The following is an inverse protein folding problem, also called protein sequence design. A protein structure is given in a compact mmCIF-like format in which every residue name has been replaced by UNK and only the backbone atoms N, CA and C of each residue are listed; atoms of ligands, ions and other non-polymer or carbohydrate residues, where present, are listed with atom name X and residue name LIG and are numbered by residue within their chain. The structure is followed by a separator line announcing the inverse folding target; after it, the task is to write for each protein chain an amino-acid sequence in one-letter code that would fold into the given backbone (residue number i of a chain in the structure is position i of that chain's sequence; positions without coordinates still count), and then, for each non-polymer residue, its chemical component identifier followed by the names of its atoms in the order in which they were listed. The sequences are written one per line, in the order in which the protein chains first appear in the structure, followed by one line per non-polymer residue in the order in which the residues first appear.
data_IF_626217840088
#
_entry.id   IF_626217840088
#
_cell.length_a   1.000
_cell.length_b   1.000
_cell.length_c   1.000
_cell.angle_alpha   90.00
_cell.angle_beta   90.00
_cell.angle_gamma   90.00
#
_symmetry.space_group_name_H-M   'P 1'
#
loop_
_entity.id
_entity.type
_entity.pdbx_description
1 polymer ?
#
# COMPACT_ATOMS: atom_id res chain seq x y z
N UNK A 1 -10.07 1.53 29.30
CA UNK A 1 -10.54 0.07 29.47
C UNK A 1 -9.12 -1.09 29.43
N UNK A 2 -8.78 -1.81 30.12
CA UNK A 2 -7.46 -2.55 30.02
C UNK A 2 -7.23 -4.04 28.90
N UNK A 3 -6.53 -3.94 28.10
CA UNK A 3 -6.51 -5.20 27.13
C UNK A 3 -7.05 -6.61 27.69
N UNK A 4 -6.59 -6.73 28.72
CA UNK A 4 -7.49 -7.86 29.48
C UNK A 4 -8.80 -7.85 29.57
N UNK A 5 -9.45 -7.14 30.17
CA UNK A 5 -10.62 -6.76 30.42
C UNK A 5 -11.17 -6.55 28.87
N UNK A 6 -10.84 -6.21 27.54
CA UNK A 6 -11.55 -6.32 26.44
C UNK A 6 -11.33 -7.81 25.21
N UNK A 7 -10.18 -8.47 26.28
CA UNK A 7 -10.16 -9.47 25.87
C UNK A 7 -11.18 -10.47 26.43
N UNK A 8 -11.25 -10.55 27.82
CA UNK A 8 -12.51 -11.54 28.37
C UNK A 8 -13.63 -11.09 28.10
N UNK A 9 -14.11 -9.79 27.69
CA UNK A 9 -15.45 -9.79 26.99
C UNK A 9 -15.56 -9.88 26.02
N UNK A 10 -14.96 -10.29 24.83
CA UNK A 10 -14.75 -10.80 23.69
C UNK A 10 -15.10 -12.45 23.82
N UNK A 11 -14.16 -12.85 24.59
CA UNK A 11 -14.95 -14.55 25.05
C UNK A 11 -15.93 -14.42 25.04
N UNK A 12 -16.71 -13.45 25.70
CA UNK A 12 -17.97 -13.91 26.44
C UNK A 12 -18.77 -13.70 25.31
N UNK A 13 -18.80 -13.08 24.26
CA UNK A 13 -19.69 -12.75 23.53
C UNK A 13 -19.61 -13.66 22.48
N UNK A 14 -18.60 -14.65 21.71
CA UNK A 14 -17.94 -15.05 20.70
C UNK A 14 -18.33 -16.61 21.25
N UNK A 15 -19.22 -16.58 22.60
CA UNK A 15 -19.43 -17.83 23.27
C UNK A 15 -20.81 -18.15 23.04
N UNK A 16 -21.44 -16.84 23.15
CA UNK A 16 -22.78 -16.70 23.34
C UNK A 16 -23.64 -16.29 21.65
N UNK A 17 -22.40 -16.16 20.77
CA UNK A 17 -23.13 -16.78 18.96
C UNK A 17 -23.38 -17.68 18.41
N UNK A 18 -24.47 -17.69 17.57
CA UNK A 18 -24.69 -18.84 17.07
C UNK A 18 -23.40 -19.39 16.04
N UNK A 19 -23.80 -20.09 15.28
CA UNK A 19 -22.75 -20.92 14.27
C UNK A 19 -22.51 -19.91 13.07
N UNK A 20 -23.80 -19.79 12.50
CA UNK A 20 -23.48 -18.70 11.41
C UNK A 20 -22.97 -17.38 11.60
N UNK A 21 -23.33 -17.06 12.34
CA UNK A 21 -22.71 -15.74 13.06
C UNK A 21 -20.68 -15.43 13.07
N UNK A 22 -20.66 -17.09 13.29
CA UNK A 22 -19.19 -16.74 13.83
C UNK A 22 -18.37 -16.83 12.34
N UNK A 23 -19.24 -17.67 11.82
CA UNK A 23 -18.13 -18.11 10.20
C UNK A 23 -18.28 -16.78 9.53
N UNK A 24 -19.41 -15.93 9.21
CA UNK A 24 -18.73 -14.12 9.23
C UNK A 24 -18.07 -13.36 10.07
N UNK A 25 -18.12 -13.69 10.90
CA UNK A 25 -16.94 -13.24 12.04
C UNK A 25 -15.46 -13.26 11.43
N UNK A 26 -15.34 -15.15 11.63
CA UNK A 26 -14.23 -15.62 10.85
C UNK A 26 -13.85 -15.14 9.65
N UNK A 27 -14.72 -14.75 8.55
CA UNK A 27 -14.23 -14.31 7.33
C UNK A 27 -14.09 -12.58 7.78
N UNK A 28 -14.72 -12.20 8.17
CA UNK A 28 -14.39 -10.39 8.34
C UNK A 28 -13.36 -10.39 9.07
N UNK A 29 -12.60 -10.95 9.76
CA UNK A 29 -11.60 -11.12 10.32
C UNK A 29 -10.22 -11.22 9.34
N UNK A 30 -10.75 -12.36 8.82
CA UNK A 30 -9.56 -12.62 7.91
C UNK A 30 -9.48 -11.91 6.50
N UNK A 31 -10.24 -11.14 6.03
CA UNK A 31 -10.66 -10.09 5.47
C UNK A 31 -9.57 -8.85 6.07
N UNK A 32 -9.97 -8.65 7.52
CA UNK A 32 -9.36 -7.20 8.16
C UNK A 32 -7.72 -7.49 8.40
N UNK A 33 -7.45 -8.75 8.58
CA UNK A 33 -6.19 -8.98 8.17
C UNK A 33 -5.38 -9.14 6.91
N UNK A 34 -6.30 -9.50 5.94
CA UNK A 34 -5.62 -9.06 4.37
C UNK A 34 -5.36 -8.28 4.25
N UNK A 35 -6.20 -7.22 4.74
CA UNK A 35 -6.53 -6.11 4.51
C UNK A 35 -5.37 -4.69 5.26
N UNK A 36 -5.05 -5.37 5.97
CA UNK A 36 -3.77 -4.43 6.85
C UNK A 36 -2.60 -5.23 6.23
N UNK A 37 -2.44 -6.08 6.12
CA UNK A 37 -1.18 -6.50 5.22
C UNK A 37 -1.24 -5.64 3.96
N UNK A 38 -1.98 -5.80 3.22
CA UNK A 38 -1.87 -5.35 1.85
C UNK A 38 -1.66 -3.89 1.80
N UNK A 39 -2.06 -3.21 2.72
CA UNK A 39 -1.64 -1.67 3.37
C UNK A 39 -0.13 -1.44 4.14
N UNK A 40 0.08 -2.14 4.65
CA UNK A 40 1.44 -2.63 5.70
C UNK A 40 2.89 -2.34 4.49
N UNK A 41 2.45 -2.96 3.02
CA UNK A 41 3.09 -3.12 1.95
C UNK A 41 3.25 -1.67 1.28
N UNK A 42 2.53 -1.05 1.53
CA UNK A 42 2.11 0.27 0.28
C UNK A 42 2.21 1.52 1.23
N UNK A 43 2.75 1.46 3.01
CA UNK A 43 3.08 2.42 3.91
C UNK A 43 4.51 2.35 4.35
N UNK A 44 5.25 0.88 4.32
CA UNK A 44 7.01 0.75 4.29
C UNK A 44 7.56 1.62 3.52
N UNK A 45 6.92 1.45 2.04
CA UNK A 45 8.04 3.58 1.66
C UNK A 45 7.67 4.77 1.56
N UNK A 46 7.10 5.21 2.87
CA UNK A 46 6.82 6.32 3.56
C UNK A 46 7.67 7.13 4.42
N UNK A 47 9.22 6.34 4.99
CA UNK A 47 10.00 7.14 5.94
C UNK A 47 11.47 6.79 5.37
N UNK A 48 11.85 5.71 4.01
CA UNK A 48 12.96 6.19 3.46
C UNK A 48 13.26 7.99 3.09
N UNK A 49 14.39 8.46 3.25
CA UNK A 49 14.84 9.54 1.85
C UNK A 49 15.10 9.11 0.97
N UNK A 50 14.20 8.53 -0.11
CA UNK A 50 14.55 8.63 -1.20
C UNK A 50 15.03 9.34 -2.05
N UNK A 51 16.06 9.04 -2.41
CA UNK A 51 16.74 10.90 -3.99
C UNK A 51 15.77 10.49 -5.18
N UNK A 52 15.51 11.81 -5.54
CA UNK A 52 14.81 11.85 -6.57
C UNK A 52 15.13 10.72 -8.21
N UNK A 53 16.20 10.40 -7.96
CA UNK A 53 17.19 9.19 -8.54
C UNK A 53 16.62 8.30 -8.91
N UNK A 54 16.85 7.54 -7.63
CA UNK A 54 16.12 6.33 -7.15
C UNK A 54 14.35 6.46 -7.36
N UNK A 55 13.75 7.27 -7.30
CA UNK A 55 12.20 7.01 -7.93
C UNK A 55 12.13 7.25 -9.67
N UNK A 56 13.03 8.50 -10.23
CA UNK A 56 13.01 7.87 -11.50
C UNK A 56 13.70 6.52 -12.01
N UNK A 57 14.60 5.89 -11.36
CA UNK A 57 14.86 4.22 -11.65
C UNK A 57 13.98 3.60 -12.74
N UNK A 58 12.80 3.43 -12.15
CA UNK A 58 11.74 2.74 -12.61
C UNK A 58 11.03 3.32 -13.89
N UNK A 59 11.24 4.76 -14.28
CA UNK A 59 10.59 5.23 -15.44
C UNK A 59 11.37 5.55 -16.29
N UNK A 60 13.21 5.51 -16.04
CA UNK A 60 14.36 5.68 -16.73
C UNK A 60 13.88 4.30 -17.63
N UNK A 61 14.03 4.75 -19.21
CA UNK A 61 14.25 3.61 -20.25
C UNK A 61 12.94 2.79 -20.42
N UNK A 62 11.40 3.28 -19.75
CA UNK A 62 10.61 2.81 -20.10
C UNK A 62 9.28 3.36 -20.98
N UNK A 63 10.59 4.86 -21.48
CA UNK A 63 9.60 6.27 -22.47
C UNK A 63 10.30 5.71 -23.58
N UNK A 64 9.47 5.26 -25.03
CA UNK A 64 10.75 5.64 -26.26
C UNK A 64 11.35 7.58 -26.41
N UNK A 65 12.06 7.60 -26.39
CA UNK A 65 12.57 8.76 -27.01
C UNK A 65 12.93 9.44 -27.85
N UNK A 66 13.22 10.28 -28.77
CA UNK A 66 13.56 10.44 -30.02
C UNK A 66 15.00 10.15 -29.91
N UNK A 67 15.60 9.18 -31.10
CA UNK A 67 16.57 8.72 -30.72
C UNK A 67 17.83 9.84 -31.23
N UNK A 68 18.07 10.84 -31.70
CA UNK A 68 18.65 11.78 -32.14
C UNK A 68 18.44 13.00 -30.82
N UNK A 69 18.62 13.59 -30.00
CA UNK A 69 18.44 14.76 -29.34
C UNK A 69 20.32 15.41 -29.11
N UNK A 70 20.99 15.46 -30.25
CA UNK A 70 22.53 15.72 -30.38
C UNK A 70 21.70 16.84 -31.20
N UNK A 71 21.37 16.40 -32.72
CA UNK A 71 21.17 16.86 -33.47
C UNK A 71 19.64 17.70 -33.57
N UNK A 72 18.22 17.01 -32.60
CA UNK A 72 17.25 18.01 -32.73
C UNK A 72 17.05 18.43 -31.03
N UNK A 73 17.95 19.61 -31.64
CA UNK A 73 17.36 20.79 -30.40
C UNK A 73 15.92 20.88 -30.21
N UNK A 74 15.19 21.56 -31.33
CA UNK A 74 13.98 21.50 -31.49
C UNK A 74 13.06 21.05 -30.60
N UNK A 75 13.63 19.54 -30.60
CA UNK A 75 12.53 18.63 -29.35
C UNK A 75 12.26 19.82 -27.70
N UNK A 76 13.59 19.94 -27.56
CA UNK A 76 13.29 20.62 -25.98
C UNK A 76 12.63 22.00 -25.85
N UNK A 77 12.23 22.63 -27.01
CA UNK A 77 11.52 23.45 -27.05
C UNK A 77 9.88 23.98 -26.35
N UNK A 78 9.82 24.48 -25.52
CA UNK A 78 8.81 24.38 -24.28
C UNK A 78 9.13 23.41 -22.69
N UNK A 79 10.12 23.09 -22.72
CA UNK A 79 10.28 22.11 -21.70
C UNK A 79 10.96 23.36 -20.83
N UNK A 80 10.46 22.89 -19.46
CA UNK A 80 11.10 24.07 -18.20
C UNK A 80 11.04 25.38 -18.40
N UNK A 81 9.95 25.66 -18.98
CA UNK A 81 9.55 27.30 -18.34
C UNK A 81 8.40 27.50 -17.36
#
# INVERSE_FOLDING_TARGET
MNSTQIRDQAKLYIDQLPLESLQFVNDFLSYLLQKATVESESLSSQNEEISALELAGDIVGCVEGPEDLATNKDYFQGFGE
#
